data_IF_109242287401
#
_entry.id   IF_109242287401
#
_cell.length_a   1.000
_cell.length_b   1.000
_cell.length_c   1.000
_cell.angle_alpha   90.00
_cell.angle_beta   90.00
_cell.angle_gamma   90.00
#
_symmetry.space_group_name_H-M   'P 1'
#
loop_
_entity.id
_entity.type
_entity.pdbx_description
1 polymer ?
#
# COMPACT_ATOMS: atom_id res chain seq x y z
N UNK A 1 -11.01 11.84 -4.78
CA UNK A 1 -10.03 12.78 -4.66
C UNK A 1 -9.15 11.64 -3.69
N UNK A 2 -7.77 11.18 -4.41
CA UNK A 2 -7.11 10.63 -3.35
C UNK A 2 -5.68 11.52 -3.52
N UNK A 3 -5.71 11.54 -1.91
CA UNK A 3 -3.89 12.64 -1.54
C UNK A 3 -2.60 11.85 -1.11
N UNK A 4 -2.10 11.38 -1.30
CA UNK A 4 -0.82 10.49 -1.56
C UNK A 4 0.25 11.59 -1.42
N UNK A 5 1.42 11.17 -0.29
CA UNK A 5 2.96 12.11 0.06
C UNK A 5 4.04 11.47 -1.59
N UNK A 6 4.77 12.07 -1.40
CA UNK A 6 5.99 12.01 -2.20
C UNK A 6 6.29 10.55 -2.60
N UNK A 7 6.65 9.84 -0.81
CA UNK A 7 7.06 9.09 -0.53
C UNK A 7 6.12 7.68 -1.24
N UNK A 8 5.11 7.73 -1.85
CA UNK A 8 4.55 6.93 -2.63
C UNK A 8 4.83 6.64 -4.40
N UNK A 9 5.47 7.50 -5.18
CA UNK A 9 6.26 7.64 -6.01
C UNK A 9 6.87 6.83 -6.12
N UNK A 10 6.72 5.52 -7.44
CA UNK A 10 8.28 4.44 -7.65
C UNK A 10 8.49 4.81 -9.34
N UNK A 11 9.27 4.22 -9.71
CA UNK A 11 10.25 3.78 -10.98
C UNK A 11 9.34 3.05 -11.61
N UNK A 12 8.68 2.42 -11.31
CA UNK A 12 7.83 1.30 -12.34
C UNK A 12 6.76 0.65 -11.22
N UNK A 13 6.10 -0.31 -12.19
CA UNK A 13 5.26 -1.15 -11.41
C UNK A 13 5.68 -2.09 -10.49
N UNK A 14 6.46 -3.11 -10.77
CA UNK A 14 7.04 -3.67 -9.70
C UNK A 14 7.62 -3.08 -8.55
N UNK A 15 8.41 -1.96 -8.47
CA UNK A 15 8.92 -1.10 -7.34
C UNK A 15 7.48 -0.91 -6.44
N UNK A 16 6.81 -0.83 -7.41
CA UNK A 16 5.30 -0.54 -6.60
C UNK A 16 4.78 -1.49 -5.90
N UNK A 17 4.84 -2.58 -6.49
CA UNK A 17 3.98 -3.71 -5.88
C UNK A 17 4.89 -4.04 -4.78
N UNK A 18 6.64 -4.20 -4.66
CA UNK A 18 7.29 -4.19 -3.74
C UNK A 18 7.69 -3.33 -2.68
N UNK A 19 7.09 -2.07 -2.53
CA UNK A 19 6.53 -1.24 -1.78
C UNK A 19 5.38 -1.59 -1.18
N UNK A 20 4.95 -1.85 -1.86
CA UNK A 20 3.19 -2.12 -1.04
C UNK A 20 3.76 -3.37 -0.17
N UNK A 21 4.08 -4.53 -0.68
CA UNK A 21 4.38 -5.90 0.06
C UNK A 21 5.42 -5.61 1.30
N UNK A 22 6.59 -4.96 1.14
CA UNK A 22 7.57 -4.84 2.35
C UNK A 22 7.32 -4.16 3.32
N UNK A 23 6.94 -2.99 2.37
CA UNK A 23 6.76 -1.47 3.40
C UNK A 23 6.04 -1.11 3.89
N UNK A 24 4.31 -0.61 2.82
CA UNK A 24 3.36 -0.54 3.24
C UNK A 24 2.32 -1.55 4.16
N UNK A 25 2.40 -2.60 3.76
CA UNK A 25 1.05 -3.39 4.30
C UNK A 25 2.03 -3.83 5.35
N UNK A 26 3.08 -4.02 5.75
CA UNK A 26 3.68 -4.89 7.32
C UNK A 26 2.98 -3.54 8.18
N UNK A 27 3.27 -2.23 7.83
CA UNK A 27 3.70 -1.63 8.58
C UNK A 27 1.35 -1.05 9.23
N UNK A 28 1.03 -0.75 8.26
CA UNK A 28 -0.43 -1.02 8.19
C UNK A 28 -1.17 -2.48 9.34
N UNK A 29 -0.63 -3.46 8.93
CA UNK A 29 -0.71 -4.55 10.30
C UNK A 29 -0.62 -4.07 11.19
N UNK A 30 0.94 -3.27 11.70
CA UNK A 30 1.36 -3.61 13.17
C UNK A 30 0.29 -2.34 13.38
N UNK A 31 0.48 -1.09 12.89
CA UNK A 31 -0.78 0.02 13.36
C UNK A 31 -1.95 -0.80 13.74
N UNK A 32 -2.40 -1.67 12.97
CA UNK A 32 -3.83 -2.09 13.36
C UNK A 32 -3.62 -3.23 14.47
N UNK A 33 -1.93 -3.28 14.97
CA UNK A 33 -2.42 -4.28 15.80
C UNK A 33 -2.76 -6.37 15.73
N UNK A 34 -2.06 -6.27 14.63
CA UNK A 34 -2.44 -7.95 14.06
C UNK A 34 -2.15 -9.01 14.11
N UNK A 35 -2.85 -9.92 14.48
CA UNK A 35 -1.66 -11.06 14.55
C UNK A 35 -1.56 -11.80 13.24
N UNK A 36 -0.14 -10.99 12.78
CA UNK A 36 -0.17 -11.73 11.64
C UNK A 36 1.76 -11.79 11.45
N UNK A 37 2.23 -12.47 11.04
CA UNK A 37 3.98 -12.51 11.07
C UNK A 37 4.72 -11.32 10.73
N UNK A 38 4.49 -10.66 9.58
CA UNK A 38 4.34 -9.38 9.03
C UNK A 38 4.76 -8.04 10.49
N UNK A 39 3.88 -8.37 11.55
CA UNK A 39 3.83 -6.95 12.37
C UNK A 39 5.43 -7.40 13.43
N UNK A 40 6.16 -8.54 13.49
CA UNK A 40 6.75 -9.02 14.01
C UNK A 40 7.98 -8.89 13.47
N UNK A 41 7.87 -9.58 12.36
CA UNK A 41 9.28 -9.21 11.19
C UNK A 41 9.81 -8.23 10.98
N UNK A 42 8.84 -7.43 10.36
CA UNK A 42 8.53 -6.48 9.72
C UNK A 42 8.82 -6.15 8.21
N UNK A 43 8.53 -7.23 7.40
CA UNK A 43 8.65 -8.11 6.28
C UNK A 43 7.61 -8.49 5.81
N UNK A 44 7.14 -8.82 4.75
CA UNK A 44 6.18 -10.07 3.94
C UNK A 44 6.42 -10.97 4.38
N UNK A 45 5.43 -11.66 4.79
CA UNK A 45 5.70 -13.71 4.98
C UNK A 45 5.00 -14.23 4.11
N UNK A 46 4.75 -13.45 3.26
CA UNK A 46 3.42 -14.52 1.98
C UNK A 46 2.58 -14.73 2.61
N UNK A 47 1.69 -14.38 3.99
CA UNK A 47 1.08 -15.62 5.06
C UNK A 47 -0.27 -16.12 4.52
N UNK A 48 -0.46 -16.93 5.35
CA UNK A 48 -2.45 -17.14 5.08
C UNK A 48 -3.26 -17.79 5.99
N UNK A 49 -2.88 -16.01 7.01
CA UNK A 49 -3.54 -16.21 8.24
C UNK A 49 -5.27 -15.44 7.99
N UNK A 50 -5.82 -15.74 8.93
CA UNK A 50 -7.62 -15.18 8.90
C UNK A 50 -7.21 -14.28 8.87
N UNK A 51 -6.07 -13.23 9.73
CA UNK A 51 -6.83 -11.95 10.15
C UNK A 51 -5.65 -11.20 8.90
N UNK A 52 -5.15 -11.77 7.99
CA UNK A 52 -4.17 -11.20 6.91
C UNK A 52 -5.61 -9.90 6.03
N UNK A 53 -5.72 -8.94 6.07
CA UNK A 53 -5.57 -8.10 4.78
C UNK A 53 -5.07 -7.31 3.74
N UNK A 54 -4.10 -7.55 3.81
CA UNK A 54 -3.26 -7.11 1.97
C UNK A 54 -3.49 -8.62 0.67
N UNK A 55 -4.78 -8.59 0.58
CA UNK A 55 -5.65 -10.05 0.06
C UNK A 55 -5.70 -9.20 -1.47
N UNK A 56 -5.86 -8.36 -2.02
CA UNK A 56 -6.37 -7.52 -3.11
C UNK A 56 -5.37 -6.35 -3.12
N UNK A 57 -4.33 -6.12 -4.43
CA UNK A 57 -4.58 -5.10 -5.29
C UNK A 57 -5.03 -4.30 -6.72
N UNK A 58 -5.26 -2.57 -6.39
CA UNK A 58 -6.20 -2.79 -7.13
C UNK A 58 -5.16 -1.50 -8.52
N UNK A 59 -4.96 -1.65 -9.30
CA UNK A 59 -4.44 -1.13 -10.40
C UNK A 59 -5.09 -0.05 -11.00
N UNK A 60 -5.26 1.57 -11.07
CA UNK A 60 -5.84 2.26 -12.13
C UNK A 60 -5.20 2.62 -13.26
N UNK A 61 -4.92 2.03 -14.62
CA UNK A 61 -4.09 2.38 -15.48
C UNK A 61 -4.65 3.67 -16.22
N UNK A 62 -6.23 3.90 -16.17
CA UNK A 62 -6.69 5.58 -17.30
C UNK A 62 -7.87 5.88 -15.60
N UNK A 63 -8.25 7.36 -15.66
CA UNK A 63 -9.55 7.91 -15.08
C UNK A 63 -10.53 6.77 -15.95
N UNK A 64 -11.51 6.20 -14.76
CA UNK A 64 -13.11 5.77 -15.36
C UNK A 64 -13.64 6.58 -15.87
N UNK A 65 -14.37 5.88 -16.81
CA UNK A 65 -15.32 7.50 -17.61
C UNK A 65 -16.25 7.98 -17.18
N UNK A 66 -16.68 7.52 -15.94
CA UNK A 66 -17.68 7.49 -15.58
C UNK A 66 -17.71 7.82 -13.89
N UNK A 67 -16.55 8.49 -13.38
CA UNK A 67 -16.15 9.07 -12.13
C UNK A 67 -14.89 9.96 -12.52
N UNK A 68 -15.31 11.28 -11.82
CA UNK A 68 -14.19 12.21 -11.29
C UNK A 68 -12.99 11.57 -10.94
N UNK A 69 -11.79 11.57 -10.84
CA UNK A 69 -11.13 11.37 -10.52
C UNK A 69 -9.47 12.51 -10.27
N UNK A 70 -8.96 12.62 -9.39
CA UNK A 70 -8.25 13.53 -9.38
C UNK A 70 -7.50 12.41 -8.07
N UNK A 71 -6.01 12.96 -8.62
CA UNK A 71 -4.68 12.45 -7.13
C UNK A 71 -4.07 13.77 -6.97
N UNK A 72 -3.82 14.22 -5.89
CA UNK A 72 -3.01 15.07 -5.11
C UNK A 72 -1.55 14.73 -4.58
N UNK A 73 -0.65 15.32 -5.29
CA UNK A 73 0.77 14.72 -4.64
C UNK A 73 1.76 15.73 -3.89
N UNK A 74 1.51 15.51 -2.71
CA UNK A 74 1.51 16.18 -1.43
C UNK A 74 3.28 16.05 -0.98
N UNK A 75 3.98 17.20 -1.28
CA UNK A 75 5.99 17.28 -1.11
C UNK A 75 6.37 16.71 -0.38
N UNK A 76 5.23 15.91 0.58
CA UNK A 76 5.45 15.69 2.03
C UNK A 76 5.66 14.08 2.53
N UNK A 77 6.06 13.59 3.04
CA UNK A 77 6.13 11.96 3.34
C UNK A 77 4.86 11.78 4.42
N UNK A 78 4.24 10.92 4.28
CA UNK A 78 2.78 11.23 4.53
C UNK A 78 2.56 9.33 4.69
N UNK A 79 2.10 9.00 6.16
CA UNK A 79 1.55 7.29 6.10
C UNK A 79 3.28 6.98 5.87
N UNK A 80 2.86 5.56 5.08
CA UNK A 80 3.37 4.26 4.88
C UNK A 80 3.88 4.30 3.39
#
# INVERSE_FOLDING_TARGET
>A
IVVAGVNKICSNIDTAFERIRNYAAPRNNKRLSLDNPCTDSGLCMDCNTESRICRVYSVLKKRPTLSEFTVVLVGESLGY
#
